data_IF_234569091423
#
_entry.id   IF_234569091423
#
_cell.length_a   1.000
_cell.length_b   1.000
_cell.length_c   1.000
_cell.angle_alpha   90.00
_cell.angle_beta   90.00
_cell.angle_gamma   90.00
#
_symmetry.space_group_name_H-M   'P 1'
#
loop_
_entity.id
_entity.type
_entity.pdbx_description
1 polymer ?
#
# COMPACT_ATOMS: atom_id res chain seq x y z
N UNK A 1 -70.66 51.72 -11.21
CA UNK A 1 -69.19 52.00 -11.58
C UNK A 1 -69.02 50.62 -12.42
N UNK A 2 -69.13 51.45 -13.90
CA UNK A 2 -68.75 52.11 -14.64
C UNK A 2 -67.10 52.11 -14.88
N UNK A 3 -66.37 52.38 -16.19
CA UNK A 3 -67.54 52.24 -17.53
C UNK A 3 -66.85 51.12 -18.40
N UNK A 4 -67.00 50.93 -19.87
CA UNK A 4 -67.15 50.62 -20.59
C UNK A 4 -65.39 51.44 -22.14
N UNK A 5 -64.71 50.44 -22.59
CA UNK A 5 -64.55 50.74 -23.80
C UNK A 5 -63.33 49.45 -24.27
N UNK A 6 -63.02 48.85 -25.71
CA UNK A 6 -62.09 48.49 -26.44
C UNK A 6 -61.17 49.47 -27.38
N UNK A 7 -60.07 49.11 -28.20
CA UNK A 7 -58.87 49.28 -28.74
C UNK A 7 -59.39 49.87 -30.06
N UNK A 8 -57.96 50.37 -30.73
CA UNK A 8 -57.89 50.07 -31.90
C UNK A 8 -56.12 49.85 -31.97
N UNK A 9 -55.50 49.76 -33.35
CA UNK A 9 -54.35 49.33 -33.53
C UNK A 9 -54.37 50.16 -34.70
N UNK A 10 -52.64 50.67 -34.73
CA UNK A 10 -51.99 51.51 -35.94
C UNK A 10 -50.67 51.47 -35.28
N UNK A 11 -49.05 51.11 -36.40
CA UNK A 11 -48.59 50.97 -37.21
C UNK A 11 -48.31 52.25 -38.00
N UNK A 12 -46.38 52.05 -38.06
CA UNK A 12 -46.08 52.66 -38.93
C UNK A 12 -45.16 53.93 -38.88
N UNK A 13 -44.45 54.37 -40.02
CA UNK A 13 -43.29 55.42 -40.55
C UNK A 13 -43.04 56.57 -39.16
N UNK A 14 -42.16 56.85 -39.40
CA UNK A 14 -40.72 56.92 -40.79
C UNK A 14 -40.36 58.14 -40.77
N UNK A 15 -39.05 58.62 -41.23
CA UNK A 15 -38.33 59.66 -41.45
C UNK A 15 -38.10 61.64 -40.54
N UNK A 16 -37.47 62.03 -40.38
CA UNK A 16 -35.93 62.50 -41.47
C UNK A 16 -35.27 63.29 -40.72
N UNK A 17 -34.13 64.06 -41.32
CA UNK A 17 -33.17 65.14 -41.24
C UNK A 17 -32.50 65.77 -40.19
N UNK A 18 -31.74 66.57 -39.85
CA UNK A 18 -30.72 66.78 -40.99
C UNK A 18 -29.56 67.25 -40.45
N UNK A 19 -28.91 68.04 -41.22
CA UNK A 19 -27.08 68.08 -41.65
C UNK A 19 -26.77 69.81 -41.30
N UNK A 20 -25.65 70.09 -40.84
CA UNK A 20 -25.21 71.04 -40.81
C UNK A 20 -23.60 70.79 -40.78
N UNK A 21 -22.43 71.47 -40.88
CA UNK A 21 -20.85 71.41 -41.36
C UNK A 21 -20.06 71.93 -40.87
N UNK A 22 -19.04 71.29 -40.38
CA UNK A 22 -17.06 71.86 -40.48
C UNK A 22 -16.92 72.99 -39.65
N UNK A 23 -15.61 73.22 -39.38
CA UNK A 23 -14.30 73.12 -40.14
C UNK A 23 -13.35 72.25 -38.96
N UNK A 24 -12.01 72.39 -39.42
CA UNK A 24 -10.97 70.98 -38.88
C UNK A 24 -9.60 71.75 -39.56
N UNK A 25 -8.65 71.03 -39.42
CA UNK A 25 -8.00 70.50 -38.68
C UNK A 25 -7.06 71.38 -37.64
N UNK A 26 -5.81 71.30 -37.01
CA UNK A 26 -5.04 69.97 -37.09
C UNK A 26 -4.49 69.51 -35.90
N UNK A 27 -4.17 68.26 -35.72
CA UNK A 27 -3.23 67.72 -36.48
C UNK A 27 -3.53 66.24 -35.95
N UNK A 28 -2.40 64.87 -35.81
CA UNK A 28 -1.01 64.29 -36.86
C UNK A 28 -0.96 63.14 -37.00
N UNK A 29 -0.48 63.12 -38.32
CA UNK A 29 -0.02 61.54 -38.59
C UNK A 29 -0.98 59.93 -38.55
N UNK A 30 -1.03 59.62 -39.48
CA UNK A 30 -0.85 57.94 -39.54
C UNK A 30 0.44 57.38 -40.03
N UNK A 31 0.68 56.30 -40.18
CA UNK A 31 -0.36 55.03 -40.03
C UNK A 31 0.62 53.80 -39.57
N UNK A 32 0.02 52.91 -40.31
CA UNK A 32 0.08 51.35 -39.54
C UNK A 32 1.37 50.41 -40.77
N UNK A 33 1.63 49.41 -39.83
CA UNK A 33 0.82 47.98 -39.01
C UNK A 33 2.01 46.68 -38.34
N UNK A 34 1.38 46.54 -37.59
CA UNK A 34 2.09 44.90 -37.26
C UNK A 34 3.17 44.81 -36.47
N UNK A 35 3.78 44.27 -35.14
CA UNK A 35 4.27 42.31 -35.55
C UNK A 35 3.34 41.37 -34.61
N UNK A 36 3.88 40.38 -35.39
CA UNK A 36 3.22 39.07 -34.63
C UNK A 36 4.53 38.94 -33.86
N UNK A 37 4.48 38.49 -31.65
CA UNK A 37 5.48 38.26 -31.48
C UNK A 37 5.05 37.87 -29.84
N UNK A 38 4.09 36.96 -29.45
CA UNK A 38 3.53 36.67 -28.54
C UNK A 38 4.09 35.16 -27.92
N UNK A 39 5.33 35.41 -27.34
CA UNK A 39 6.11 34.44 -26.97
C UNK A 39 5.59 34.29 -25.22
N UNK A 40 5.71 32.79 -24.89
CA UNK A 40 4.89 32.71 -23.59
C UNK A 40 6.11 33.23 -22.19
N UNK A 41 5.54 34.15 -21.81
CA UNK A 41 6.55 34.56 -20.45
C UNK A 41 6.97 34.13 -19.89
N UNK A 42 8.28 34.07 -18.65
CA UNK A 42 9.08 33.67 -17.93
C UNK A 42 7.64 32.63 -17.17
N UNK A 43 8.26 31.07 -17.07
CA UNK A 43 7.80 30.68 -15.88
C UNK A 43 8.52 30.84 -15.07
N UNK A 44 6.79 31.55 -13.91
CA UNK A 44 7.32 30.91 -12.51
C UNK A 44 7.97 30.03 -11.76
N UNK A 45 9.22 30.16 -11.36
CA UNK A 45 9.86 29.16 -11.20
C UNK A 45 9.56 28.73 -9.33
N UNK A 46 8.91 27.75 -9.44
CA UNK A 46 8.24 26.96 -7.99
C UNK A 46 9.25 26.63 -7.26
N UNK A 47 9.79 27.30 -6.21
CA UNK A 47 10.50 28.06 -5.16
C UNK A 47 10.94 26.30 -4.92
N UNK A 48 9.76 25.43 -4.70
CA UNK A 48 9.97 23.66 -4.25
C UNK A 48 9.94 22.57 -5.26
N UNK A 49 10.32 23.11 -6.24
CA UNK A 49 10.66 21.99 -7.47
C UNK A 49 11.89 21.11 -7.19
N UNK A 50 11.78 20.23 -6.43
CA UNK A 50 12.75 19.23 -6.43
C UNK A 50 13.11 17.78 -7.55
N UNK A 51 13.94 17.93 -7.78
CA UNK A 51 14.54 15.97 -8.35
C UNK A 51 14.12 14.53 -8.04
N UNK A 52 13.88 14.96 -6.77
CA UNK A 52 12.96 14.03 -6.14
C UNK A 52 11.39 13.82 -5.96
N UNK A 53 11.22 13.15 -6.63
CA UNK A 53 9.43 12.89 -6.34
C UNK A 53 9.01 11.99 -4.80
N UNK A 54 7.74 12.23 -4.03
CA UNK A 54 7.15 11.67 -3.19
C UNK A 54 5.68 10.72 -3.11
N UNK A 55 5.93 9.80 -3.78
CA UNK A 55 4.67 9.50 -3.76
C UNK A 55 3.97 8.49 -2.85
N UNK A 56 2.78 8.57 -2.78
CA UNK A 56 2.33 8.38 -1.41
C UNK A 56 1.11 7.42 -2.50
N UNK A 57 -0.07 6.42 -1.75
CA UNK A 57 -1.25 5.57 -1.79
C UNK A 57 -1.35 4.77 -2.61
N UNK A 58 0.34 4.05 -2.72
CA UNK A 58 0.30 2.68 -3.33
C UNK A 58 0.07 1.58 -3.44
N UNK A 59 -0.42 0.28 -3.66
CA UNK A 59 -0.69 -0.73 -3.05
C UNK A 59 0.38 -1.48 -2.29
N UNK A 60 -0.10 -1.20 -1.06
CA UNK A 60 0.61 -2.36 0.12
C UNK A 60 0.91 -3.51 -0.11
N UNK A 61 0.12 -4.26 -0.91
CA UNK A 61 0.38 -5.81 -1.61
C UNK A 61 1.02 -6.34 -1.82
N UNK A 62 1.66 -5.61 -3.07
CA UNK A 62 2.78 -5.90 -3.74
C UNK A 62 4.46 -5.42 -3.48
N UNK A 63 5.24 -6.84 -3.63
CA UNK A 63 6.51 -7.13 -3.59
C UNK A 63 7.00 -5.62 -3.50
N UNK A 64 8.41 -4.95 -2.90
CA UNK A 64 8.62 -3.63 -3.05
C UNK A 64 9.50 -3.46 -3.83
N UNK A 65 9.99 -4.67 -4.16
CA UNK A 65 10.86 -4.92 -5.77
C UNK A 65 10.49 -4.87 -7.13
N UNK A 66 9.03 -5.53 -6.72
CA UNK A 66 8.47 -5.45 -8.09
C UNK A 66 7.94 -3.87 -7.84
N UNK A 67 7.11 -3.24 -6.85
CA UNK A 67 7.01 -2.07 -7.19
C UNK A 67 8.43 -0.98 -7.87
N UNK A 68 9.48 -1.05 -7.00
CA UNK A 68 10.68 -0.58 -7.48
C UNK A 68 10.63 -1.11 -9.46
N UNK A 69 10.65 -2.27 -9.51
CA UNK A 69 10.52 -1.67 -11.11
C UNK A 69 9.30 -1.32 -11.99
N UNK A 70 8.15 -1.47 -11.68
CA UNK A 70 7.09 -0.67 -12.05
C UNK A 70 7.04 0.95 -11.74
N UNK A 71 7.42 1.34 -11.04
CA UNK A 71 7.57 2.64 -10.77
C UNK A 71 9.11 2.83 -11.76
N UNK A 72 10.28 2.48 -11.92
CA UNK A 72 11.39 2.77 -12.59
C UNK A 72 10.76 2.55 -14.30
N UNK A 73 9.93 1.55 -14.54
CA UNK A 73 9.33 1.59 -15.88
C UNK A 73 8.64 2.31 -16.49
N UNK A 74 7.45 2.49 -15.32
CA UNK A 74 6.70 3.99 -15.60
C UNK A 74 7.04 5.19 -15.94
N UNK A 75 8.39 5.61 -14.87
CA UNK A 75 8.70 7.18 -15.34
C UNK A 75 9.75 7.26 -16.26
N UNK A 76 10.59 5.87 -16.50
CA UNK A 76 11.27 5.94 -17.80
C UNK A 76 10.85 6.78 -18.88
N UNK A 77 9.33 6.83 -19.49
CA UNK A 77 8.97 7.57 -20.42
C UNK A 77 8.85 8.92 -20.43
N UNK A 78 9.66 9.49 -18.98
CA UNK A 78 9.64 11.26 -19.00
C UNK A 78 11.42 11.74 -18.82
N UNK A 79 12.09 10.59 -18.53
CA UNK A 79 13.72 11.05 -18.68
C UNK A 79 14.28 9.70 -18.10
N UNK A 80 15.30 10.51 -17.49
CA UNK A 80 16.31 9.42 -16.91
C UNK A 80 15.71 9.08 -15.32
N UNK A 81 15.82 8.06 -14.85
CA UNK A 81 15.75 7.86 -13.30
C UNK A 81 16.95 7.36 -12.41
N UNK A 82 17.30 8.01 -11.54
CA UNK A 82 18.75 7.42 -11.26
C UNK A 82 18.29 6.50 -9.54
N UNK A 83 17.38 6.97 -9.07
CA UNK A 83 17.05 6.04 -7.47
C UNK A 83 15.68 5.62 -7.66
N UNK A 84 15.36 4.59 -7.51
CA UNK A 84 13.60 4.69 -6.72
C UNK A 84 13.72 3.49 -5.38
N UNK A 85 13.26 4.46 -4.19
CA UNK A 85 13.37 3.83 -3.03
C UNK A 85 11.98 3.59 -2.76
N UNK A 86 11.42 2.29 -2.32
CA UNK A 86 9.91 2.02 -1.74
C UNK A 86 10.47 1.08 -0.65
N UNK A 87 9.61 0.78 0.57
CA UNK A 87 10.05 0.13 1.87
C UNK A 87 8.70 -0.57 1.82
N UNK A 88 8.41 -1.83 2.72
CA UNK A 88 7.30 -2.22 3.51
C UNK A 88 7.09 -2.51 4.60
N UNK A 89 7.92 -1.17 5.44
CA UNK A 89 8.00 -0.98 6.79
C UNK A 89 6.66 0.24 7.20
N UNK A 90 6.11 -0.69 8.58
CA UNK A 90 4.81 0.19 8.71
C UNK A 90 4.83 1.97 8.41
N UNK A 91 5.64 2.30 8.68
CA UNK A 91 5.29 3.93 8.21
C UNK A 91 6.21 4.11 6.76
N UNK A 92 6.07 3.44 5.99
CA UNK A 92 7.01 3.50 4.88
C UNK A 92 6.42 2.93 3.94
N UNK A 93 5.66 1.96 4.01
CA UNK A 93 4.11 1.03 3.34
C UNK A 93 3.59 2.20 1.85
N UNK A 94 3.30 1.92 0.96
CA UNK A 94 2.32 2.49 0.21
C UNK A 94 2.86 3.57 -0.21
N UNK A 95 4.11 3.95 0.10
CA UNK A 95 4.70 5.07 -0.42
C UNK A 95 6.28 4.74 -1.03
N UNK A 96 6.64 5.49 -1.99
CA UNK A 96 7.80 5.77 -2.57
C UNK A 96 8.60 7.03 -2.85
N UNK A 97 10.17 7.24 -2.91
CA UNK A 97 10.60 7.90 -4.02
C UNK A 97 11.39 7.51 -4.82
N UNK A 98 11.22 8.77 -5.99
CA UNK A 98 11.37 8.50 -7.20
C UNK A 98 12.79 9.71 -7.74
N UNK A 99 13.70 9.84 -8.10
CA UNK A 99 14.88 10.60 -8.08
C UNK A 99 15.25 10.80 -9.92
N UNK A 100 15.05 11.91 -10.08
CA UNK A 100 15.21 12.18 -11.63
C UNK A 100 16.60 13.16 -11.60
N UNK A 101 17.13 12.96 -12.86
CA UNK A 101 18.76 13.86 -13.00
C UNK A 101 17.83 15.29 -12.89
N UNK A 102 17.21 15.65 -14.01
CA UNK A 102 16.81 17.06 -13.92
C UNK A 102 15.35 17.35 -13.39
N UNK A 103 14.93 18.56 -12.73
CA UNK A 103 13.71 19.34 -11.81
C UNK A 103 13.21 19.21 -12.52
N UNK A 104 13.17 19.70 -14.01
CA UNK A 104 11.81 19.95 -15.26
C UNK A 104 11.25 18.29 -15.49
N UNK A 105 12.13 17.39 -15.26
CA UNK A 105 11.46 15.87 -15.84
C UNK A 105 10.82 15.41 -14.72
N UNK A 106 10.94 16.43 -13.52
CA UNK A 106 10.45 16.06 -12.15
C UNK A 106 9.00 16.93 -12.28
N UNK A 107 9.17 17.59 -12.72
CA UNK A 107 8.34 18.75 -12.90
C UNK A 107 6.43 18.14 -13.42
N UNK A 108 7.55 17.50 -15.01
CA UNK A 108 6.30 17.56 -15.67
C UNK A 108 6.00 15.98 -15.63
N UNK A 109 6.62 14.50 -14.89
CA UNK A 109 6.47 13.48 -14.75
C UNK A 109 4.96 13.43 -13.40
N UNK A 110 5.43 14.45 -12.46
CA UNK A 110 4.34 14.89 -10.99
C UNK A 110 2.93 15.43 -11.84
N UNK A 111 2.98 16.65 -13.19
CA UNK A 111 2.04 16.77 -13.62
C UNK A 111 1.33 15.94 -14.50
N UNK A 112 1.74 14.69 -14.71
CA UNK A 112 1.61 13.87 -16.31
C UNK A 112 0.65 12.34 -15.40
N UNK A 113 1.54 12.25 -14.41
CA UNK A 113 1.48 10.87 -13.49
C UNK A 113 0.53 11.04 -12.45
N UNK A 114 0.14 12.21 -12.07
CA UNK A 114 -0.58 12.72 -11.13
C UNK A 114 -2.05 11.76 -10.98
N UNK A 115 -2.68 11.05 -9.66
CA UNK A 115 -3.58 10.06 -9.81
C UNK A 115 -3.48 8.85 -10.83
N UNK A 116 -2.47 8.26 -11.30
CA UNK A 116 -2.31 7.74 -12.14
C UNK A 116 -2.24 6.22 -11.43
N UNK A 117 -3.59 5.26 -12.21
CA UNK A 117 -3.84 4.19 -11.24
C UNK A 117 -3.27 2.87 -11.54
N UNK A 118 -2.13 2.73 -10.60
CA UNK A 118 -1.32 1.83 -10.40
C UNK A 118 -1.72 0.20 -9.31
N UNK A 119 -1.91 -0.54 -9.67
CA UNK A 119 -1.99 -1.74 -9.19
C UNK A 119 -3.35 -1.53 -8.11
N UNK A 120 -4.58 -0.95 -8.98
CA UNK A 120 -5.88 -0.46 -9.18
C UNK A 120 -6.07 0.32 -7.24
N UNK A 121 -4.62 1.66 -7.35
CA UNK A 121 -5.03 2.48 -6.49
C UNK A 121 -4.58 3.95 -7.67
N UNK A 122 -5.15 5.07 -7.23
CA UNK A 122 -4.73 6.14 -7.66
C UNK A 122 -3.37 6.91 -7.13
N UNK A 123 -2.56 6.96 -7.46
CA UNK A 123 -0.92 7.53 -6.74
C UNK A 123 -0.69 8.83 -6.58
N UNK A 124 -0.68 9.48 -5.29
CA UNK A 124 -0.50 10.47 -5.13
C UNK A 124 0.90 11.13 -5.22
N UNK A 125 1.29 12.27 -6.14
CA UNK A 125 2.90 12.62 -6.28
C UNK A 125 3.03 14.08 -5.53
N UNK A 126 4.05 14.12 -4.92
CA UNK A 126 4.48 15.60 -4.40
C UNK A 126 6.14 15.54 -4.66
N UNK A 127 6.25 17.01 -4.73
CA UNK A 127 7.94 16.84 -4.69
C UNK A 127 8.19 16.94 -3.20
N UNK A 128 9.36 15.93 -2.90
CA UNK A 128 10.02 15.64 -1.67
C UNK A 128 10.76 16.67 -0.86
N UNK A 129 10.78 16.51 0.50
CA UNK A 129 11.17 17.60 1.03
C UNK A 129 12.83 17.81 1.65
N UNK A 130 13.49 16.89 0.84
CA UNK A 130 15.03 16.38 0.73
C UNK A 130 15.12 15.97 -0.03
N UNK A 131 16.59 16.00 -0.71
CA UNK A 131 16.84 15.86 -2.24
C UNK A 131 17.34 14.10 -1.87
N UNK A 132 17.40 13.10 -2.94
CA UNK A 132 17.76 11.57 -2.52
C UNK A 132 19.56 11.61 -2.15
N UNK A 133 20.16 10.76 -1.69
CA UNK A 133 21.16 10.37 -2.01
C UNK A 133 21.88 10.58 -3.28
N UNK A 134 20.98 9.62 -4.72
CA UNK A 134 21.52 10.25 -5.50
C UNK A 134 21.47 11.46 -6.57
N UNK A 135 20.42 12.10 -6.00
CA UNK A 135 20.74 13.38 -6.46
C UNK A 135 21.79 14.05 -6.26
N UNK A 136 22.27 14.12 -4.69
CA UNK A 136 23.43 14.71 -3.85
C UNK A 136 24.73 13.96 -4.42
N UNK A 137 24.63 12.73 -4.81
CA UNK A 137 25.92 11.59 -5.68
C UNK A 137 26.29 12.60 -6.90
N UNK A 138 24.88 12.90 -7.80
CA UNK A 138 25.25 13.53 -9.28
C UNK A 138 26.03 15.37 -9.16
N UNK A 139 25.24 15.84 -8.05
CA UNK A 139 25.68 17.22 -8.25
C UNK A 139 27.00 17.61 -7.12
N UNK A 140 26.92 16.92 -5.96
CA UNK A 140 27.67 17.35 -4.95
C UNK A 140 28.54 16.26 -4.79
N UNK A 141 29.62 15.07 -5.07
CA UNK A 141 29.77 14.18 -4.43
C UNK A 141 30.69 14.66 -3.10
N UNK A 142 31.01 15.46 -3.09
CA UNK A 142 32.06 15.84 -1.73
C UNK A 142 31.18 15.93 -0.66
N UNK A 143 29.82 16.50 -0.93
CA UNK A 143 28.61 16.97 0.04
C UNK A 143 28.28 15.52 0.81
N UNK A 144 28.06 14.54 -0.67
CA UNK A 144 27.53 13.49 0.05
C UNK A 144 27.50 12.52 1.48
N UNK A 145 29.04 12.50 1.81
CA UNK A 145 29.32 12.20 2.66
C UNK A 145 28.25 12.57 3.84
N UNK A 146 28.78 14.07 4.01
CA UNK A 146 28.38 15.08 5.09
C UNK A 146 26.28 15.18 5.06
N UNK A 147 26.27 14.85 3.77
CA UNK A 147 24.08 14.51 3.54
C UNK A 147 23.67 13.17 4.09
N UNK A 148 24.27 11.86 4.12
CA UNK A 148 24.34 10.82 4.60
C UNK A 148 24.47 10.80 6.23
N UNK A 149 25.53 11.65 6.45
CA UNK A 149 25.80 11.73 8.05
C UNK A 149 24.54 12.62 8.83
N UNK A 150 24.01 13.70 8.27
CA UNK A 150 23.41 14.15 9.09
C UNK A 150 21.85 13.50 8.82
N UNK A 151 21.61 13.13 7.55
CA UNK A 151 20.63 12.15 7.94
C UNK A 151 20.20 10.73 8.58
N UNK A 152 21.35 10.24 8.62
CA UNK A 152 21.97 8.99 9.99
C UNK A 152 21.56 9.61 11.17
N UNK A 153 22.03 10.85 11.69
CA UNK A 153 21.98 11.39 13.16
C UNK A 153 20.60 11.89 13.18
N UNK A 154 20.05 12.37 11.96
CA UNK A 154 18.53 13.07 12.23
C UNK A 154 17.48 11.46 12.36
N UNK A 155 17.90 10.67 12.09
CA UNK A 155 17.43 9.44 11.80
C UNK A 155 17.50 8.53 13.38
N UNK A 156 18.63 8.77 14.16
CA UNK A 156 19.15 8.15 14.98
C UNK A 156 18.35 9.10 16.40
N UNK A 157 18.23 10.03 16.15
CA UNK A 157 17.70 10.99 17.01
C UNK A 157 16.02 11.27 16.85
N UNK A 158 15.15 10.56 15.63
CA UNK A 158 13.85 10.78 15.80
C UNK A 158 13.48 8.96 15.91
N UNK A 159 14.38 8.35 15.95
CA UNK A 159 14.44 6.46 16.54
C UNK A 159 13.94 6.60 17.97
N UNK A 160 14.88 8.02 19.11
CA UNK A 160 14.23 7.33 20.15
C UNK A 160 13.08 8.46 20.77
N UNK A 161 12.93 9.57 19.85
CA UNK A 161 11.51 10.51 20.55
C UNK A 161 10.11 9.94 19.62
N UNK A 162 10.37 9.48 18.82
CA UNK A 162 9.46 8.45 18.29
C UNK A 162 8.25 8.23 19.09
N UNK A 163 6.74 8.90 19.23
CA UNK A 163 6.43 8.46 20.40
C UNK A 163 5.73 6.71 20.08
N UNK A 164 5.25 6.29 19.14
CA UNK A 164 5.06 4.90 18.90
C UNK A 164 5.92 3.83 19.97
N UNK A 165 7.11 4.54 19.66
CA UNK A 165 7.97 3.71 20.32
C UNK A 165 8.44 3.98 21.94
N UNK A 166 8.15 5.01 21.90
CA UNK A 166 8.34 5.57 23.37
C UNK A 166 7.13 4.58 23.97
N UNK A 167 5.82 4.42 23.60
CA UNK A 167 4.42 3.75 23.91
C UNK A 167 5.18 2.16 24.50
N UNK A 168 5.73 1.52 23.20
CA UNK A 168 5.83 0.01 23.15
C UNK A 168 7.31 0.24 24.37
N UNK A 169 8.11 0.97 24.68
CA UNK A 169 9.30 0.98 25.73
C UNK A 169 8.73 0.86 27.33
N UNK A 170 7.33 2.17 27.06
CA UNK A 170 6.69 2.40 28.46
C UNK A 170 6.19 0.88 28.97
N UNK A 171 5.22 0.92 27.96
CA UNK A 171 4.98 -0.81 28.16
C UNK A 171 5.85 -1.80 28.75
N UNK A 172 6.87 -2.11 28.32
CA UNK A 172 7.82 -3.15 28.53
C UNK A 172 8.06 -2.87 29.97
N UNK A 173 8.41 -1.40 30.70
CA UNK A 173 9.22 -0.82 31.67
C UNK A 173 8.27 -0.84 32.27
N UNK A 174 6.98 -1.02 32.37
CA UNK A 174 6.06 -1.03 33.30
C UNK A 174 5.70 -2.57 34.01
N UNK A 175 6.31 -3.28 32.94
CA UNK A 175 5.66 -4.83 33.15
C UNK A 175 7.39 -5.57 33.64
N UNK A 176 8.09 -4.65 33.75
CA UNK A 176 9.44 -5.04 34.10
C UNK A 176 9.70 -4.65 35.72
N UNK A 177 8.56 -3.18 35.96
CA UNK A 177 8.80 -3.10 37.04
C UNK A 177 7.83 -3.69 38.20
N UNK A 178 7.01 -4.69 37.82
CA UNK A 178 5.39 -5.32 37.92
C UNK A 178 6.02 -6.10 38.84
N UNK A 179 7.61 -6.30 38.68
CA UNK A 179 7.59 -7.87 39.28
C UNK A 179 7.80 -8.99 38.25
N UNK A 180 7.06 -9.19 36.79
CA UNK A 180 6.71 -9.43 35.63
C UNK A 180 8.32 -10.13 35.18
N UNK A 181 8.70 -11.18 35.08
CA UNK A 181 9.61 -11.30 34.64
C UNK A 181 10.02 -11.91 33.44
N UNK A 182 11.04 -10.84 32.70
CA UNK A 182 11.18 -10.93 31.23
C UNK A 182 11.32 -12.31 30.26
N UNK A 183 10.80 -13.00 30.47
CA UNK A 183 10.99 -14.45 29.87
C UNK A 183 10.74 -14.09 28.64
N UNK A 184 11.95 -14.71 27.40
CA UNK A 184 12.59 -14.37 26.50
C UNK A 184 11.05 -14.10 25.40
N UNK A 185 11.28 -13.17 25.13
CA UNK A 185 10.32 -12.51 23.47
C UNK A 185 9.01 -13.89 23.87
N UNK A 186 7.94 -13.95 23.81
CA UNK A 186 7.07 -15.10 24.00
C UNK A 186 7.09 -14.59 22.16
N UNK A 187 7.49 -16.08 21.51
CA UNK A 187 6.64 -16.30 20.35
C UNK A 187 5.34 -15.69 20.04
N UNK A 188 4.47 -14.99 19.47
CA UNK A 188 2.84 -14.61 19.29
C UNK A 188 2.21 -16.00 20.21
N UNK A 189 1.38 -15.86 21.51
CA UNK A 189 0.78 -16.83 22.00
C UNK A 189 -0.17 -17.15 21.27
N UNK A 190 0.83 -18.70 20.85
CA UNK A 190 -0.33 -19.32 19.43
C UNK A 190 -1.71 -19.48 19.38
N UNK A 191 -1.92 -18.62 18.75
CA UNK A 191 -3.88 -17.88 18.35
C UNK A 191 -4.04 -19.58 19.35
N UNK A 192 -4.85 -19.90 19.96
CA UNK A 192 -5.50 -20.98 20.48
C UNK A 192 -6.73 -20.51 19.98
N UNK A 193 -7.13 -20.18 19.00
CA UNK A 193 -8.61 -20.90 17.96
C UNK A 193 -8.18 -21.76 18.57
N UNK A 194 -9.68 -22.34 18.98
CA UNK A 194 -10.27 -23.56 19.50
C UNK A 194 -9.92 -24.61 18.64
N UNK A 195 -10.01 -25.96 18.87
CA UNK A 195 -9.59 -26.86 17.53
C UNK A 195 -10.46 -27.16 16.40
N UNK A 196 -11.26 -26.76 17.02
CA UNK A 196 -12.94 -26.78 16.49
C UNK A 196 -12.85 -25.92 15.47
N UNK A 197 -12.05 -24.97 15.71
CA UNK A 197 -12.29 -23.87 14.25
C UNK A 197 -10.92 -23.76 13.04
N UNK A 198 -10.31 -24.95 13.56
CA UNK A 198 -9.22 -24.98 12.05
C UNK A 198 -9.71 -25.07 11.00
N UNK A 199 -9.59 -24.57 9.91
CA UNK A 199 -9.83 -24.40 8.39
C UNK A 199 -9.66 -26.19 7.99
N UNK A 200 -10.90 -26.60 7.33
CA UNK A 200 -10.67 -27.96 6.79
C UNK A 200 -9.26 -27.85 6.17
N UNK A 201 -9.07 -29.53 6.14
CA UNK A 201 -7.91 -29.76 5.72
C UNK A 201 -7.78 -31.35 6.04
N UNK A 202 -7.24 -31.73 4.76
CA UNK A 202 -6.79 -32.74 3.98
C UNK A 202 -5.88 -33.84 5.23
N UNK A 203 -5.07 -32.91 5.71
CA UNK A 203 -4.29 -33.46 6.90
C UNK A 203 -4.96 -33.68 8.23
N UNK A 204 -4.76 -34.90 9.19
CA UNK A 204 -5.70 -34.85 10.18
C UNK A 204 -4.63 -34.92 11.06
N UNK A 205 -4.59 -34.11 12.72
CA UNK A 205 -3.70 -33.68 14.16
C UNK A 205 -4.12 -34.79 14.95
N UNK A 206 -3.55 -36.23 15.02
CA UNK A 206 -4.23 -36.88 16.27
C UNK A 206 -2.87 -36.55 17.50
N UNK A 207 -3.89 -36.20 18.55
CA UNK A 207 -3.42 -36.06 20.32
C UNK A 207 -4.02 -36.78 20.78
N UNK A 208 -2.90 -37.15 21.75
CA UNK A 208 -3.44 -38.10 22.81
C UNK A 208 -3.39 -39.42 22.83
N UNK A 209 -2.66 -40.22 22.04
CA UNK A 209 -2.68 -41.36 21.79
C UNK A 209 -1.65 -42.40 22.65
N UNK A 210 -1.89 -43.53 22.75
CA UNK A 210 -1.38 -44.33 24.12
C UNK A 210 0.09 -44.73 23.18
N UNK A 211 0.90 -44.70 24.16
CA UNK A 211 2.51 -45.57 23.75
C UNK A 211 2.52 -46.89 23.07
N UNK A 212 1.34 -47.65 23.75
CA UNK A 212 0.90 -49.11 22.82
C UNK A 212 0.79 -49.07 21.73
N UNK A 213 0.27 -47.66 20.78
CA UNK A 213 -0.66 -47.60 19.70
C UNK A 213 0.65 -47.98 18.26
N UNK A 214 0.44 -48.54 17.74
CA UNK A 214 1.72 -48.99 16.49
C UNK A 214 0.80 -48.49 14.85
N UNK A 215 1.41 -47.74 14.21
CA UNK A 215 1.03 -47.40 12.54
C UNK A 215 0.04 -48.16 11.88
N UNK A 216 -0.12 -49.62 12.32
CA UNK A 216 -0.83 -50.51 11.53
C UNK A 216 -2.45 -50.41 12.02
N UNK A 217 -2.31 -50.28 13.24
CA UNK A 217 -3.15 -50.12 14.10
C UNK A 217 -4.04 -48.84 13.43
N UNK A 218 -3.39 -47.58 13.28
CA UNK A 218 -3.92 -46.33 13.09
C UNK A 218 -4.19 -46.51 11.77
N UNK A 219 -3.15 -47.10 10.68
CA UNK A 219 -3.81 -47.34 9.07
C UNK A 219 -4.97 -48.63 9.01
N UNK A 220 -5.53 -49.13 9.64
CA UNK A 220 -6.78 -50.28 9.98
C UNK A 220 -7.64 -49.42 10.37
N UNK A 221 -7.57 -48.65 11.23
CA UNK A 221 -8.46 -47.76 11.87
C UNK A 221 -8.75 -46.46 10.86
N UNK A 222 -8.07 -46.19 10.00
CA UNK A 222 -8.53 -44.81 9.47
C UNK A 222 -8.29 -45.29 7.72
N UNK A 223 -8.13 -46.61 7.55
CA UNK A 223 -8.76 -47.17 6.12
C UNK A 223 -9.61 -48.04 5.94
N UNK A 224 -10.99 -47.48 7.20
CA UNK A 224 -12.56 -47.14 7.14
C UNK A 224 -12.96 -46.39 6.51
N UNK A 225 -12.45 -45.26 6.29
CA UNK A 225 -12.95 -44.11 5.16
C UNK A 225 -11.56 -43.95 3.96
N UNK A 226 -12.58 -43.64 3.13
CA UNK A 226 -11.76 -43.88 1.36
C UNK A 226 -10.99 -42.43 1.25
N UNK A 227 -10.07 -42.51 0.87
CA UNK A 227 -9.06 -41.61 -0.10
C UNK A 227 -7.83 -41.75 1.09
N UNK A 228 -7.63 -42.06 1.99
CA UNK A 228 -6.36 -42.37 3.20
C UNK A 228 -5.58 -42.43 2.15
N UNK A 229 -4.04 -41.60 2.36
CA UNK A 229 -2.91 -41.26 1.79
C UNK A 229 -1.53 -42.22 2.49
N UNK A 230 -1.68 -41.12 3.42
CA UNK A 230 -0.04 -41.81 4.67
C UNK A 230 -0.95 -41.90 6.23
N UNK A 231 -0.20 -42.88 6.74
CA UNK A 231 -0.11 -42.59 8.52
C UNK A 231 1.68 -42.37 8.50
N UNK A 232 1.51 -41.22 9.40
CA UNK A 232 2.71 -40.81 9.50
C UNK A 232 2.76 -40.73 11.21
N UNK A 233 3.55 -41.77 12.26
CA UNK A 233 3.94 -41.08 13.71
C UNK A 233 5.02 -40.26 13.75
N UNK A 234 5.17 -39.78 14.72
CA UNK A 234 6.33 -39.05 15.16
C UNK A 234 7.39 -39.98 16.36
N UNK A 235 8.50 -40.06 15.59
CA UNK A 235 9.36 -41.03 16.56
C UNK A 235 9.51 -40.48 17.76
N UNK A 236 10.06 -39.28 18.05
CA UNK A 236 10.24 -38.03 18.93
C UNK A 236 9.13 -37.79 20.15
N UNK A 237 7.77 -38.36 20.02
CA UNK A 237 6.59 -38.21 20.34
C UNK A 237 5.58 -39.26 20.41
N UNK A 238 5.46 -40.33 20.33
CA UNK A 238 4.51 -41.05 20.77
C UNK A 238 3.22 -40.92 20.67
N UNK A 239 2.70 -39.40 21.76
CA UNK A 239 1.66 -39.32 22.10
C UNK A 239 0.75 -38.41 20.84
N UNK A 240 1.21 -38.16 19.87
CA UNK A 240 0.87 -37.52 18.38
C UNK A 240 1.05 -38.23 17.05
N UNK A 241 -0.04 -38.29 16.05
CA UNK A 241 0.38 -38.87 14.68
C UNK A 241 -0.31 -37.97 13.70
N UNK A 242 0.04 -38.01 12.31
CA UNK A 242 -0.52 -37.07 11.18
C UNK A 242 -1.27 -38.31 10.72
N UNK A 243 -1.90 -38.43 9.97
CA UNK A 243 -2.87 -38.55 9.34
C UNK A 243 -3.40 -37.99 7.75
N UNK A 244 -2.90 -38.02 6.66
CA UNK A 244 -2.82 -37.77 5.54
C UNK A 244 -3.82 -38.14 4.55
N UNK A 245 -5.22 -37.17 3.88
CA UNK A 245 -6.30 -38.06 3.23
C UNK A 245 -5.77 -37.33 1.76
N UNK A 246 -6.59 -37.80 0.97
CA UNK A 246 -6.14 -36.77 -0.51
C UNK A 246 -6.91 -36.21 -0.65
N UNK A 247 -8.39 -36.18 -0.08
CA UNK A 247 -9.17 -34.97 0.05
C UNK A 247 -9.62 -34.83 1.62
N UNK A 248 -10.18 -33.49 1.36
CA UNK A 248 -10.71 -32.25 2.81
C UNK A 248 -12.18 -33.17 2.98
N UNK A 249 -13.33 -32.92 2.24
CA UNK A 249 -14.20 -34.18 2.89
C UNK A 249 -13.78 -34.87 3.60
N UNK A 250 -13.45 -36.37 2.85
CA UNK A 250 -12.94 -37.40 3.42
C UNK A 250 -12.47 -37.42 4.68
N UNK A 251 -11.31 -36.24 4.92
CA UNK A 251 -10.76 -36.15 6.45
C UNK A 251 -11.69 -35.88 7.36
N UNK A 252 -12.56 -34.69 6.88
CA UNK A 252 -13.74 -33.86 7.97
C UNK A 252 -14.66 -35.45 8.30
N UNK A 253 -14.96 -36.08 7.63
CA UNK A 253 -15.52 -37.11 8.18
C UNK A 253 -15.07 -38.11 8.93
N UNK A 254 -13.75 -38.57 8.53
CA UNK A 254 -12.83 -39.51 9.40
C UNK A 254 -12.45 -38.99 10.76
N UNK A 255 -12.56 -37.52 10.70
CA UNK A 255 -12.24 -36.93 12.10
C UNK A 255 -13.13 -37.17 12.92
N UNK A 256 -14.78 -36.58 12.43
CA UNK A 256 -15.96 -36.42 13.05
C UNK A 256 -16.59 -37.85 13.33
N UNK A 257 -16.10 -39.16 12.97
CA UNK A 257 -16.42 -40.29 13.40
C UNK A 257 -15.33 -40.74 13.98
N UNK A 258 -13.97 -40.02 14.36
CA UNK A 258 -12.83 -40.90 15.23
C UNK A 258 -12.83 -40.12 15.94
N UNK A 259 -13.22 -38.40 16.79
CA UNK A 259 -12.91 -37.76 17.81
C UNK A 259 -13.50 -38.17 18.84
N UNK A 260 -12.70 -38.47 20.11
CA UNK A 260 -12.98 -39.04 21.70
C UNK A 260 -13.38 -40.62 21.10
N UNK A 261 -12.53 -41.12 20.14
CA UNK A 261 -12.75 -42.92 19.97
C UNK A 261 -11.88 -43.33 21.42
N UNK A 262 -11.82 -44.16 21.77
CA UNK A 262 -11.16 -45.15 22.80
C UNK A 262 -10.54 -46.44 21.90
N UNK A 263 -9.10 -46.06 21.74
CA UNK A 263 -8.19 -46.81 21.17
C UNK A 263 -8.11 -48.38 21.97
N UNK A 264 -7.81 -48.00 23.64
CA UNK A 264 -7.15 -48.88 24.36
C UNK A 264 -8.73 -48.40 25.75
N UNK A 265 -9.54 -48.01 25.44
CA UNK A 265 -10.39 -48.07 26.50
C UNK A 265 -10.39 -47.35 27.70
N UNK A 266 -9.06 -46.89 28.03
CA UNK A 266 -8.80 -45.91 28.75
C UNK A 266 -8.90 -44.56 28.05
N UNK A 267 -7.52 -44.17 27.67
CA UNK A 267 -7.22 -43.52 26.41
C UNK A 267 -8.35 -42.55 25.75
N UNK A 268 -8.93 -41.56 25.54
CA UNK A 268 -9.35 -40.83 23.94
C UNK A 268 -8.68 -40.49 23.34
N UNK A 269 -8.52 -40.51 21.91
CA UNK A 269 -7.76 -39.74 20.85
C UNK A 269 -8.49 -38.38 20.53
N UNK A 270 -7.88 -37.74 20.84
CA UNK A 270 -8.17 -36.11 20.23
C UNK A 270 -7.77 -35.59 18.66
N UNK A 271 -8.75 -35.92 17.80
CA UNK A 271 -8.58 -35.23 16.30
C UNK A 271 -8.91 -34.18 16.01
N UNK A 272 -7.95 -33.63 15.06
CA UNK A 272 -8.01 -32.01 15.02
C UNK A 272 -7.47 -31.82 13.35
N UNK A 273 -8.03 -30.59 12.82
CA UNK A 273 -7.07 -30.60 11.72
C UNK A 273 -5.99 -30.00 11.64
N UNK A 274 -4.66 -30.63 10.79
CA UNK A 274 -3.80 -29.46 11.14
C UNK A 274 -3.70 -28.84 10.37
N UNK A 275 -2.62 -27.79 11.44
CA UNK A 275 -2.30 -26.25 11.94
C UNK A 275 -1.22 -26.41 10.10
N UNK A 276 -2.22 -25.03 9.08
CA UNK A 276 -1.50 -25.18 7.97
C UNK A 276 -0.29 -23.81 8.24
#
# INVERSE_FOLDING_TARGET
MAEVSAPPTVSAQDSMQGVVLTPNPPDLAQPAPVPAGAAPGPETLDENACETLYIQNLNEKIKPDVMKASLRGLFKAYGEVLDVVAHSNLRMRGQAFVSFESPEVAKKAMAEVQRFPLYSKPMQISFARTPSDAVVQKKDPNNLEAHKQRRQEHKKATRYTNPLKAKYRAKRLAAEIDGGAALPTAKRPAVQMPDEYLPPNKILFLQNLPETVTKDQLMSLFSQYPNLYEVRLIPTKKDIAFVEFMDEGSAGVAKDALHNYKLDGENKIKITFARK
#
